data_IF_120180206120
#
_entry.id   IF_120180206120
#
_cell.length_a   1.000
_cell.length_b   1.000
_cell.length_c   1.000
_cell.angle_alpha   90.00
_cell.angle_beta   90.00
_cell.angle_gamma   90.00
#
_symmetry.space_group_name_H-M   'P 1'
#
loop_
_entity.id
_entity.type
_entity.pdbx_description
1 polymer ?
#
# COMPACT_ATOMS: atom_id res chain seq x y z
N UNK A 1 -35.37 -3.35 -11.55
CA UNK A 1 -35.84 -1.95 -13.09
C UNK A 1 -34.72 -3.29 -14.01
N UNK A 2 -35.51 -3.63 -15.26
CA UNK A 2 -34.11 -4.52 -16.03
C UNK A 2 -33.74 -3.94 -16.89
N UNK A 3 -32.27 -3.62 -16.93
CA UNK A 3 -31.75 -2.94 -17.94
C UNK A 3 -32.04 -3.36 -19.14
N UNK A 4 -31.51 -1.87 -20.03
CA UNK A 4 -32.08 -2.34 -22.02
C UNK A 4 -31.22 -3.65 -22.15
N UNK A 5 -31.95 -4.03 -23.01
CA UNK A 5 -31.29 -5.43 -23.75
C UNK A 5 -30.92 -5.08 -24.77
N UNK A 6 -29.50 -5.50 -24.63
CA UNK A 6 -28.57 -4.94 -25.67
C UNK A 6 -28.85 -5.26 -26.62
N UNK A 7 -29.44 -5.15 -28.01
CA UNK A 7 -29.90 -5.65 -29.49
C UNK A 7 -28.66 -6.18 -29.91
N UNK A 8 -28.72 -7.19 -30.05
CA UNK A 8 -27.14 -8.26 -30.57
C UNK A 8 -26.51 -8.03 -32.12
N UNK A 9 -27.50 -6.80 -32.40
CA UNK A 9 -26.86 -6.22 -33.62
C UNK A 9 -26.44 -4.84 -33.37
N UNK A 10 -25.33 -3.96 -33.68
CA UNK A 10 -25.02 -2.85 -33.78
C UNK A 10 -25.39 -2.20 -35.33
N UNK A 11 -26.23 -1.09 -35.33
CA UNK A 11 -26.21 -0.76 -36.62
C UNK A 11 -25.39 0.19 -36.91
N UNK A 12 -24.25 0.26 -38.08
CA UNK A 12 -23.07 0.46 -38.48
C UNK A 12 -23.44 1.88 -39.77
N UNK A 13 -23.20 2.63 -39.53
CA UNK A 13 -23.69 3.56 -40.94
C UNK A 13 -22.07 4.01 -41.89
N UNK A 14 -21.92 2.82 -42.43
CA UNK A 14 -20.60 3.55 -43.82
C UNK A 14 -19.22 2.90 -42.74
N UNK A 15 -19.25 2.74 -41.40
CA UNK A 15 -18.00 1.93 -40.71
C UNK A 15 -17.35 0.96 -41.05
N UNK A 16 -16.94 0.64 -41.68
CA UNK A 16 -16.56 -0.93 -42.11
C UNK A 16 -15.85 -0.86 -41.65
N UNK A 17 -14.39 -0.54 -41.44
CA UNK A 17 -13.81 -0.77 -40.24
C UNK A 17 -13.98 -1.06 -38.97
N UNK A 18 -14.56 0.00 -38.64
CA UNK A 18 -14.87 0.10 -37.68
C UNK A 18 -15.60 -1.47 -36.72
N UNK A 19 -16.66 -1.72 -37.50
CA UNK A 19 -17.43 -2.92 -37.87
C UNK A 19 -16.67 -4.01 -38.06
N UNK A 20 -15.62 -3.86 -39.10
CA UNK A 20 -15.15 -5.45 -39.11
C UNK A 20 -13.87 -5.64 -37.80
N UNK A 21 -12.92 -4.49 -36.93
CA UNK A 21 -12.91 -4.66 -36.02
C UNK A 21 -13.22 -4.93 -34.67
N UNK A 22 -14.68 -4.71 -34.28
CA UNK A 22 -15.02 -5.31 -33.70
C UNK A 22 -15.47 -6.47 -33.59
N UNK A 23 -16.03 -6.83 -34.85
CA UNK A 23 -16.25 -8.23 -35.36
C UNK A 23 -15.34 -8.88 -35.27
N UNK A 24 -14.16 -9.11 -35.53
CA UNK A 24 -12.48 -9.59 -35.79
C UNK A 24 -12.00 -10.17 -33.99
N UNK A 25 -12.29 -8.76 -33.39
CA UNK A 25 -12.11 -9.04 -31.81
C UNK A 25 -13.51 -9.93 -30.72
N UNK A 26 -15.04 -9.98 -31.59
CA UNK A 26 -15.62 -10.63 -31.40
C UNK A 26 -15.25 -12.10 -31.58
N UNK A 27 -15.06 -12.61 -33.28
CA UNK A 27 -14.18 -13.57 -33.19
C UNK A 27 -13.20 -14.54 -32.58
N UNK A 28 -12.01 -13.60 -32.26
CA UNK A 28 -11.02 -13.78 -31.20
C UNK A 28 -11.11 -14.04 -29.54
N UNK A 29 -12.75 -13.57 -29.54
CA UNK A 29 -13.27 -13.21 -27.74
C UNK A 29 -13.66 -14.17 -27.54
N UNK A 30 -14.27 -15.22 -28.39
CA UNK A 30 -15.61 -15.66 -28.48
C UNK A 30 -15.06 -17.39 -27.95
N UNK A 31 -13.87 -17.92 -28.46
CA UNK A 31 -13.50 -19.39 -28.05
C UNK A 31 -13.35 -19.78 -26.60
N UNK A 32 -13.50 -20.72 -26.18
CA UNK A 32 -13.08 -20.75 -24.80
C UNK A 32 -12.05 -20.25 -24.57
N UNK A 33 -10.91 -20.86 -25.22
CA UNK A 33 -9.59 -20.51 -24.77
C UNK A 33 -9.67 -19.04 -24.43
N UNK A 34 -9.53 -18.16 -25.46
CA UNK A 34 -10.22 -16.66 -25.55
C UNK A 34 -10.54 -16.40 -24.10
N UNK A 35 -11.93 -16.77 -23.70
CA UNK A 35 -12.49 -16.58 -22.48
C UNK A 35 -11.49 -17.08 -21.31
N UNK A 36 -10.64 -18.53 -21.06
CA UNK A 36 -9.79 -18.71 -20.27
C UNK A 36 -8.64 -18.14 -20.06
N UNK A 37 -8.25 -17.17 -21.08
CA UNK A 37 -7.28 -16.12 -21.04
C UNK A 37 -7.27 -15.19 -20.78
N UNK A 38 -8.48 -15.01 -21.10
CA UNK A 38 -9.54 -13.12 -20.22
C UNK A 38 -9.50 -13.69 -19.22
N UNK A 39 -10.35 -14.31 -18.43
CA UNK A 39 -10.04 -14.67 -16.78
C UNK A 39 -8.83 -15.26 -16.25
N UNK A 40 -8.36 -15.74 -16.48
CA UNK A 40 -6.64 -15.80 -16.26
C UNK A 40 -5.63 -14.19 -15.75
N UNK A 41 -6.10 -13.17 -17.23
CA UNK A 41 -5.59 -11.99 -16.88
C UNK A 41 -6.09 -11.29 -15.67
N UNK A 42 -7.63 -11.51 -15.83
CA UNK A 42 -8.29 -10.76 -14.64
C UNK A 42 -8.08 -11.00 -12.90
N UNK A 43 -7.71 -12.49 -13.19
CA UNK A 43 -7.62 -13.34 -11.88
C UNK A 43 -5.98 -12.99 -11.28
N UNK A 44 -4.63 -12.62 -12.21
CA UNK A 44 -3.86 -12.09 -11.98
C UNK A 44 -3.57 -10.58 -11.31
N UNK A 45 -4.49 -9.98 -12.15
CA UNK A 45 -4.68 -8.78 -11.51
C UNK A 45 -5.44 -8.60 -10.32
N UNK A 46 -6.74 -8.77 -9.98
CA UNK A 46 -7.97 -9.13 -9.25
C UNK A 46 -6.40 -9.47 -7.59
N UNK A 47 -5.76 -10.84 -7.79
CA UNK A 47 -5.10 -11.18 -6.68
C UNK A 47 -4.15 -10.77 -6.04
N UNK A 48 -3.73 -10.14 -7.09
CA UNK A 48 -2.80 -8.78 -6.66
C UNK A 48 -2.88 -7.93 -5.57
N UNK A 49 -4.32 -7.25 -6.24
CA UNK A 49 -5.21 -6.30 -5.32
C UNK A 49 -5.65 -7.00 -4.13
N UNK A 50 -5.48 -7.78 -4.27
CA UNK A 50 -6.74 -8.63 -3.05
C UNK A 50 -6.53 -7.97 -2.11
N UNK A 51 -5.27 -7.86 -1.00
CA UNK A 51 -4.98 -7.30 0.10
C UNK A 51 -5.63 -5.85 0.49
N UNK A 52 -5.22 -4.83 -0.93
CA UNK A 52 -5.71 -3.70 -1.00
C UNK A 52 -7.19 -3.64 -1.44
N UNK A 53 -7.66 -3.94 -2.24
CA UNK A 53 -8.90 -3.55 -2.83
C UNK A 53 -10.04 -4.43 -1.43
N UNK A 54 -10.27 -5.72 -1.14
CA UNK A 54 -10.94 -6.25 -0.59
C UNK A 54 -10.88 -6.11 1.54
N UNK A 55 -9.62 -5.89 1.47
CA UNK A 55 -9.52 -5.70 3.01
C UNK A 55 -8.98 -3.85 2.51
N UNK A 56 -8.57 -3.24 2.18
CA UNK A 56 -8.23 -1.97 2.39
C UNK A 56 -9.22 -0.75 1.85
N UNK A 57 -10.21 -1.39 1.65
CA UNK A 57 -11.20 -0.22 1.32
C UNK A 57 -11.02 0.78 0.50
N UNK A 58 -10.44 -0.08 -0.83
CA UNK A 58 -10.44 0.48 -1.66
C UNK A 58 -10.83 0.31 -2.82
N UNK A 59 -12.27 -0.27 -2.97
CA UNK A 59 -13.09 -0.63 -3.98
C UNK A 59 -14.11 1.06 -4.32
N UNK A 60 -14.51 1.62 -3.01
CA UNK A 60 -14.82 2.73 -3.06
C UNK A 60 -14.00 3.91 -2.45
N UNK A 61 -14.59 4.83 -3.20
CA UNK A 61 -13.51 6.48 -3.11
C UNK A 61 -14.42 7.57 -3.37
N UNK A 62 -14.57 8.90 -2.24
CA UNK A 62 -15.56 9.85 -2.56
C UNK A 62 -14.84 10.95 -3.16
N UNK A 63 -13.41 10.67 -3.90
CA UNK A 63 -12.74 11.10 -5.12
C UNK A 63 -13.21 11.59 -6.06
N UNK A 64 -13.37 12.63 -6.96
CA UNK A 64 -13.99 12.77 -8.22
C UNK A 64 -12.72 13.57 -8.91
N UNK A 65 -12.56 12.94 -10.04
CA UNK A 65 -11.81 13.15 -11.50
C UNK A 65 -10.61 11.92 -11.32
N UNK A 66 -10.38 11.06 -12.35
CA UNK A 66 -9.25 10.57 -12.81
C UNK A 66 -8.05 10.39 -11.42
N UNK A 67 -7.44 11.31 -11.92
CA UNK A 67 -6.66 11.89 -11.42
C UNK A 67 -5.97 12.01 -9.66
N UNK A 68 -6.97 12.35 -8.81
CA UNK A 68 -7.13 12.05 -8.09
C UNK A 68 -7.30 10.79 -7.14
N UNK A 69 -8.17 10.10 -7.99
CA UNK A 69 -8.54 8.72 -7.91
C UNK A 69 -7.17 7.60 -7.81
N UNK A 70 -6.31 8.01 -8.90
CA UNK A 70 -5.52 7.22 -9.33
C UNK A 70 -4.29 7.50 -8.82
N UNK A 71 -3.93 8.90 -7.71
CA UNK A 71 -2.94 9.22 -6.45
C UNK A 71 -3.57 9.09 -5.77
N UNK A 72 -5.04 8.57 -5.17
CA UNK A 72 -4.88 7.91 -4.10
C UNK A 72 -4.36 6.28 -4.13
N UNK A 73 -5.29 5.83 -5.32
CA UNK A 73 -4.38 4.17 -5.61
C UNK A 73 -3.04 4.25 -5.63
N UNK A 74 -2.31 4.73 -6.00
CA UNK A 74 -0.95 4.99 -6.35
C UNK A 74 -0.37 4.48 -4.50
N UNK A 75 -0.66 5.68 -3.70
CA UNK A 75 -0.46 6.32 -2.46
C UNK A 75 -0.32 5.08 -1.27
N UNK A 76 -1.56 4.62 -1.73
CA UNK A 76 -2.35 3.38 -0.75
C UNK A 76 -1.29 1.93 -1.14
N UNK A 77 -1.36 1.82 -2.55
CA UNK A 77 -0.53 0.24 -3.24
C UNK A 77 1.39 0.81 -2.97
N UNK A 78 1.72 1.49 -2.51
CA UNK A 78 3.08 2.32 -2.21
C UNK A 78 2.90 2.42 -1.08
N UNK A 79 2.27 2.05 -0.40
CA UNK A 79 2.07 1.87 1.34
C UNK A 79 1.96 1.04 1.82
N UNK A 80 1.08 -0.07 1.72
CA UNK A 80 1.16 -1.21 1.66
C UNK A 80 2.21 -2.18 1.40
N UNK A 81 2.86 -2.24 0.05
CA UNK A 81 3.69 -2.60 -0.42
C UNK A 81 5.58 -2.08 0.25
N UNK A 82 5.18 -1.09 0.64
CA UNK A 82 6.22 -0.14 2.15
C UNK A 82 6.10 -0.86 2.75
N UNK A 83 5.13 -1.08 3.93
CA UNK A 83 5.01 -1.73 4.71
C UNK A 83 5.14 -3.56 5.03
N UNK A 84 5.43 -3.58 3.87
CA UNK A 84 5.70 -5.65 3.69
C UNK A 84 7.19 -5.05 3.88
N UNK A 85 7.96 -4.37 3.23
CA UNK A 85 9.17 -4.27 3.22
C UNK A 85 9.85 -3.69 4.09
N UNK A 86 9.31 -2.60 5.18
CA UNK A 86 9.51 -2.58 6.42
C UNK A 86 9.46 -3.66 7.33
N UNK A 87 8.29 -4.95 7.28
CA UNK A 87 8.18 -5.66 8.20
C UNK A 87 9.68 -6.77 7.95
N UNK A 88 9.70 -6.79 6.49
CA UNK A 88 10.80 -7.53 6.20
C UNK A 88 12.52 -7.14 6.90
N UNK A 89 12.76 -5.79 6.77
CA UNK A 89 13.95 -5.25 7.14
C UNK A 89 14.00 -4.88 8.30
N UNK A 90 12.91 -4.20 9.37
CA UNK A 90 12.78 -4.08 10.48
C UNK A 90 11.76 -4.64 11.48
N UNK A 91 11.13 -5.38 10.71
CA UNK A 91 9.92 -6.21 11.70
C UNK A 91 8.80 -5.58 12.19
N UNK A 92 8.65 -4.41 11.68
CA UNK A 92 7.53 -3.55 11.79
C UNK A 92 7.06 -3.21 10.18
N UNK A 93 5.42 -2.64 10.23
CA UNK A 93 5.13 -2.71 8.55
C UNK A 93 4.66 -1.39 8.84
N UNK A 94 4.26 -0.90 9.94
CA UNK A 94 3.34 0.18 10.19
C UNK A 94 4.22 1.46 10.94
N UNK A 95 4.09 2.67 10.82
CA UNK A 95 4.71 3.47 12.00
C UNK A 95 3.98 3.21 13.30
N UNK A 96 3.07 2.95 13.69
CA UNK A 96 2.38 2.78 14.92
C UNK A 96 2.97 1.63 15.40
N UNK A 97 3.28 0.46 14.65
CA UNK A 97 3.75 -0.80 15.07
C UNK A 97 5.42 -0.28 15.39
N UNK A 98 6.21 -0.20 14.78
CA UNK A 98 7.23 0.90 15.18
C UNK A 98 7.93 0.96 16.67
N UNK A 99 6.57 2.37 16.39
CA UNK A 99 6.69 2.90 17.65
C UNK A 99 6.15 2.38 18.89
N UNK A 100 5.23 1.24 18.93
CA UNK A 100 4.73 0.03 19.62
C UNK A 100 6.02 -0.60 20.40
N UNK A 101 6.24 -1.14 19.53
CA UNK A 101 7.97 -1.63 19.49
C UNK A 101 8.91 -1.09 20.15
N UNK A 102 9.42 0.70 19.92
CA UNK A 102 10.14 0.92 20.63
C UNK A 102 9.77 1.07 22.04
N UNK A 103 10.95 0.98 22.63
CA UNK A 103 11.01 1.24 24.43
C UNK A 103 12.11 1.85 24.12
N UNK A 104 11.36 3.14 24.82
CA UNK A 104 12.23 4.53 25.15
C UNK A 104 12.05 4.40 26.40
N UNK A 105 13.65 4.03 27.94
CA UNK A 105 13.85 4.50 28.75
C UNK A 105 14.62 5.80 29.15
N UNK A 106 14.22 6.34 29.73
CA UNK A 106 14.23 7.83 30.36
C UNK A 106 15.17 7.91 31.85
N UNK A 107 16.42 7.79 31.84
CA UNK A 107 16.71 7.81 33.37
C UNK A 107 17.43 9.32 33.24
N UNK A 108 17.41 9.99 34.49
CA UNK A 108 17.56 11.32 34.86
C UNK A 108 18.41 11.35 36.49
N UNK A 109 19.30 11.28 35.93
CA UNK A 109 20.32 11.43 37.31
C UNK A 109 20.75 13.05 37.84
N UNK A 110 20.36 13.14 38.91
CA UNK A 110 20.69 14.67 39.58
C UNK A 110 21.48 14.38 40.22
N UNK A 111 22.96 15.14 40.21
CA UNK A 111 23.71 15.88 41.79
C UNK A 111 23.34 17.33 41.85
N UNK A 112 24.34 17.72 43.06
CA UNK A 112 24.87 18.86 43.54
C UNK A 112 25.46 19.52 42.11
N UNK A 113 26.26 19.52 41.38
CA UNK A 113 26.85 19.70 39.73
C UNK A 113 26.90 18.85 38.55
N UNK A 114 26.14 18.15 38.59
CA UNK A 114 24.88 17.67 37.25
C UNK A 114 23.90 17.07 37.21
N UNK A 115 23.30 17.78 35.93
CA UNK A 115 22.37 16.95 35.66
C UNK A 115 22.37 15.99 33.93
N UNK A 116 22.67 14.99 34.40
CA UNK A 116 22.39 14.10 33.04
C UNK A 116 21.38 13.23 33.17
N UNK A 117 21.02 13.15 31.84
CA UNK A 117 19.73 12.36 30.82
C UNK A 117 20.16 11.17 30.12
N UNK A 118 20.04 10.32 30.37
CA UNK A 118 20.25 9.08 29.62
C UNK A 118 19.23 8.29 28.87
N UNK A 119 19.28 8.48 27.64
CA UNK A 119 17.68 8.24 26.80
C UNK A 119 18.80 6.55 26.14
N UNK A 120 17.62 5.63 26.86
CA UNK A 120 18.12 4.48 25.46
C UNK A 120 17.03 3.90 25.10
N UNK A 121 17.61 3.92 24.00
CA UNK A 121 16.18 3.19 22.83
C UNK A 121 16.32 1.65 22.62
N UNK A 122 15.78 1.01 23.62
CA UNK A 122 15.73 -0.58 23.51
C UNK A 122 14.57 -0.91 22.61
N UNK A 123 15.51 -1.32 21.43
CA UNK A 123 14.62 -2.04 20.15
C UNK A 123 13.85 -3.46 21.08
N UNK A 124 12.67 -3.71 20.96
CA UNK A 124 12.20 -4.88 21.74
C UNK A 124 12.66 -5.94 20.37
N UNK A 125 13.13 -6.78 20.93
CA UNK A 125 13.85 -8.16 20.53
C UNK A 125 13.00 -8.68 19.98
N UNK A 126 13.52 -8.80 18.82
CA UNK A 126 13.23 -9.97 17.42
C UNK A 126 14.29 -9.80 16.29
N UNK A 127 15.33 -9.76 16.72
CA UNK A 127 16.39 -10.60 15.37
C UNK A 127 16.79 -8.91 14.94
N UNK A 128 18.34 -8.82 15.32
CA UNK A 128 19.40 -7.82 15.14
C UNK A 128 19.62 -6.64 15.86
N UNK A 129 19.59 -6.88 17.70
CA UNK A 129 19.55 -5.92 18.03
C UNK A 129 21.24 -4.47 18.15
N UNK A 130 20.76 -3.89 17.82
CA UNK A 130 21.63 -2.45 17.50
C UNK A 130 21.01 -1.62 18.29
N UNK A 131 21.52 -1.65 19.73
CA UNK A 131 20.64 -0.42 20.75
C UNK A 131 21.54 0.61 20.86
N UNK A 132 20.92 1.60 20.64
CA UNK A 132 21.31 3.52 20.12
C UNK A 132 21.01 3.57 22.10
N UNK A 133 22.19 4.47 22.16
CA UNK A 133 22.33 4.94 23.79
C UNK A 133 22.98 6.18 23.41
N UNK A 134 21.60 7.47 23.84
CA UNK A 134 22.15 8.79 23.84
C UNK A 134 22.26 9.27 25.18
N UNK A 135 23.41 9.35 25.18
CA UNK A 135 23.84 9.90 26.81
C UNK A 135 23.78 11.42 26.27
N UNK A 136 23.06 13.00 26.86
CA UNK A 136 23.36 14.03 27.52
C UNK A 136 23.57 14.45 28.70
N UNK A 137 24.67 14.71 28.92
CA UNK A 137 25.04 15.04 30.31
C UNK A 137 25.43 17.34 30.28
N UNK A 138 24.52 17.75 30.84
CA UNK A 138 24.23 18.72 31.21
C UNK A 138 25.30 19.05 32.21
N UNK A 139 26.42 19.30 32.69
CA UNK A 139 27.12 20.40 33.92
C UNK A 139 26.42 21.59 34.33
N UNK A 140 25.94 21.90 35.42
CA UNK A 140 25.13 23.15 35.50
C UNK A 140 26.40 24.03 36.27
N UNK A 141 28.00 24.03 35.95
CA UNK A 141 28.83 24.55 36.56
C UNK A 141 29.40 25.62 35.09
N UNK A 142 28.92 26.68 34.55
CA UNK A 142 30.10 27.79 34.11
C UNK A 142 30.97 27.96 34.59
N UNK A 143 32.29 27.86 34.30
CA UNK A 143 33.54 28.43 35.12
C UNK A 143 33.75 29.81 33.83
#
# INVERSE_FOLDING_TARGET
MAGPQRTALLRWHGETEARDAVYANRSRLRPAVGKAGMRKRAEIVERSFAHTLERGRMRRTWLRGRENVHKRSLIHVAGHNLGILMRHLIGAGTPKETAARARVVLFVVHSAEILATLLFAVPHADGRGDCGLLIVAITTNPT
#
